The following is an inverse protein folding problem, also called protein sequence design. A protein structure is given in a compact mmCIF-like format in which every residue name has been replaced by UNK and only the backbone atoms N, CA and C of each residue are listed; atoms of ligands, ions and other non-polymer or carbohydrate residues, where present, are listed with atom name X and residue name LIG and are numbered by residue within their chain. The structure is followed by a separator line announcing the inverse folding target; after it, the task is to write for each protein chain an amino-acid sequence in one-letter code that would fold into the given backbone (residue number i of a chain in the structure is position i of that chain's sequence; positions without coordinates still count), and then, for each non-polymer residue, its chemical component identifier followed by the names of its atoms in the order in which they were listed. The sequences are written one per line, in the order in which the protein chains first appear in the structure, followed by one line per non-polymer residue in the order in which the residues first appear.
data_IF_641050215831
#
_entry.id   IF_641050215831
#
_cell.length_a   1.000
_cell.length_b   1.000
_cell.length_c   1.000
_cell.angle_alpha   90.00
_cell.angle_beta   90.00
_cell.angle_gamma   90.00
#
_symmetry.space_group_name_H-M   'P 1'
#
loop_
_entity.id
_entity.type
_entity.pdbx_description
1 polymer ?
#
# COMPACT_ATOMS: atom_id res chain seq x y z
N UNK A 1 4.77 -3.79 39.65
CA UNK A 1 3.41 -2.83 39.52
C UNK A 1 4.11 -1.12 39.35
N UNK A 2 4.20 -1.03 38.14
CA UNK A 2 4.42 0.42 37.87
C UNK A 2 2.67 0.51 36.44
N UNK A 3 1.96 1.33 36.99
CA UNK A 3 1.43 1.85 36.49
C UNK A 3 1.50 3.26 35.78
N UNK A 4 2.31 3.41 34.73
CA UNK A 4 1.93 4.33 34.10
C UNK A 4 0.79 4.63 33.08
N UNK A 5 -0.32 5.11 33.68
CA UNK A 5 -1.60 5.50 33.07
C UNK A 5 -1.48 6.86 32.20
N UNK A 6 -0.87 6.92 31.07
CA UNK A 6 -0.75 8.23 30.39
C UNK A 6 -2.05 8.61 30.03
N UNK A 7 -2.75 9.62 30.78
CA UNK A 7 -3.85 10.30 30.21
C UNK A 7 -4.26 9.73 28.61
N UNK A 8 -5.52 8.64 28.64
CA UNK A 8 -6.40 8.59 27.85
C UNK A 8 -7.63 9.77 28.03
N UNK A 9 -7.36 11.51 28.18
CA UNK A 9 -8.03 12.41 28.24
C UNK A 9 -9.15 11.85 26.91
N UNK A 10 -10.06 11.51 26.81
CA UNK A 10 -11.30 11.67 26.08
C UNK A 10 -11.42 12.63 24.87
N UNK A 11 -10.93 13.00 24.05
CA UNK A 11 -11.46 13.73 22.99
C UNK A 11 -12.93 13.89 22.62
N UNK A 12 -13.33 15.10 22.38
CA UNK A 12 -14.75 15.45 22.16
C UNK A 12 -14.40 14.79 20.44
N UNK A 13 -15.44 14.34 19.72
CA UNK A 13 -15.95 13.73 17.93
C UNK A 13 -15.14 15.18 17.48
N UNK A 14 -15.65 16.45 17.51
CA UNK A 14 -15.66 17.64 17.52
C UNK A 14 -14.20 17.94 17.44
N UNK A 15 -13.40 18.17 18.18
CA UNK A 15 -11.99 18.15 18.53
C UNK A 15 -11.37 17.39 17.23
N UNK A 16 -11.86 16.10 17.64
CA UNK A 16 -11.28 14.76 16.65
C UNK A 16 -11.49 15.16 14.89
N UNK A 17 -13.01 15.65 14.81
CA UNK A 17 -13.32 16.07 13.55
C UNK A 17 -11.92 17.48 12.88
N UNK A 18 -11.89 18.48 13.55
CA UNK A 18 -10.94 19.43 14.13
C UNK A 18 -9.58 18.96 13.64
N UNK A 19 -9.30 18.07 14.14
CA UNK A 19 -7.89 17.72 13.53
C UNK A 19 -7.67 17.00 12.44
N UNK A 20 -8.80 16.35 12.41
CA UNK A 20 -8.81 16.03 10.09
C UNK A 20 -8.97 16.68 9.44
N UNK A 21 -9.48 18.21 9.53
CA UNK A 21 -9.24 19.05 8.73
C UNK A 21 -8.11 19.72 8.59
N UNK A 22 -7.81 19.81 9.94
CA UNK A 22 -6.43 20.93 10.38
C UNK A 22 -5.50 19.50 9.04
N UNK A 23 -5.42 18.02 9.80
CA UNK A 23 -4.62 17.43 8.60
C UNK A 23 -4.54 17.02 7.40
N UNK A 24 -6.14 17.22 6.97
CA UNK A 24 -5.76 17.19 5.04
C UNK A 24 -6.18 18.53 4.78
N UNK A 25 -5.73 20.18 5.50
CA UNK A 25 -5.08 20.55 4.84
C UNK A 25 -3.68 20.86 4.93
N UNK A 26 -2.82 20.17 6.03
CA UNK A 26 -1.73 19.99 6.28
C UNK A 26 -1.20 19.13 4.70
N UNK A 27 -1.95 18.12 4.41
CA UNK A 27 -1.64 17.41 3.43
C UNK A 27 -1.76 17.79 1.89
N UNK A 28 -2.97 18.73 1.76
CA UNK A 28 -3.33 19.65 0.79
C UNK A 28 -2.39 20.51 0.18
N UNK A 29 -1.66 21.25 1.42
CA UNK A 29 -0.88 22.58 1.54
C UNK A 29 0.35 21.79 0.93
N UNK A 30 1.05 20.67 1.81
CA UNK A 30 1.95 19.62 1.08
C UNK A 30 1.99 19.30 -0.18
N UNK A 31 1.14 19.02 -0.63
CA UNK A 31 1.45 18.18 -2.32
C UNK A 31 1.04 19.55 -3.30
N UNK A 32 0.29 20.83 -2.78
CA UNK A 32 0.08 21.71 -3.62
C UNK A 32 1.39 23.11 -3.51
N UNK A 33 1.58 23.52 -2.88
CA UNK A 33 2.76 24.36 -2.06
C UNK A 33 4.10 24.24 -1.84
N UNK A 34 4.26 22.86 -1.30
CA UNK A 34 5.52 22.32 -0.11
C UNK A 34 5.57 23.08 1.56
N UNK A 35 4.77 23.57 1.77
CA UNK A 35 4.20 24.38 2.91
C UNK A 35 2.81 24.76 3.20
N UNK A 36 2.74 24.92 4.67
CA UNK A 36 1.58 25.53 5.07
C UNK A 36 1.55 26.77 6.29
N UNK A 37 0.96 27.59 5.44
CA UNK A 37 0.93 28.81 6.68
C UNK A 37 0.49 28.33 7.89
N UNK A 38 1.02 28.64 9.22
CA UNK A 38 0.25 28.80 10.62
C UNK A 38 -1.02 29.65 11.08
N UNK A 39 -1.06 30.92 10.05
CA UNK A 39 -1.90 31.52 9.85
C UNK A 39 -3.29 30.90 9.22
N UNK A 40 -2.91 30.25 8.57
CA UNK A 40 -3.91 29.48 7.43
C UNK A 40 -4.95 28.42 8.62
N UNK A 41 -3.92 27.36 9.48
CA UNK A 41 -4.62 26.73 9.76
C UNK A 41 -4.96 27.39 11.53
N UNK A 42 -4.51 28.27 11.70
CA UNK A 42 -5.09 29.10 12.80
C UNK A 42 -6.39 29.52 12.39
N UNK A 43 -6.64 30.11 11.43
CA UNK A 43 -7.94 30.60 10.40
C UNK A 43 -8.87 29.57 10.78
N UNK A 44 -8.59 27.92 10.37
CA UNK A 44 -9.55 27.40 10.64
C UNK A 44 -9.84 26.75 11.81
N UNK A 45 -8.96 26.85 12.78
CA UNK A 45 -9.22 26.54 14.46
C UNK A 45 -9.98 27.28 14.98
N UNK A 46 -10.18 28.97 14.52
CA UNK A 46 -10.74 30.06 14.72
C UNK A 46 -12.25 29.49 14.57
N UNK A 47 -12.44 29.35 13.54
CA UNK A 47 -13.76 28.86 13.04
C UNK A 47 -14.43 27.65 13.43
N UNK A 48 -13.63 26.42 13.67
CA UNK A 48 -14.48 25.26 14.50
C UNK A 48 -14.62 25.99 15.89
N UNK A 49 -13.59 26.81 16.58
CA UNK A 49 -13.91 27.17 17.75
C UNK A 49 -15.02 28.22 18.09
N UNK A 50 -15.16 29.18 17.23
CA UNK A 50 -16.07 30.14 17.46
C UNK A 50 -17.65 29.59 16.91
N UNK A 51 -17.84 28.57 15.89
CA UNK A 51 -18.82 27.35 15.53
C UNK A 51 -19.34 26.56 16.56
N UNK A 52 -18.70 26.22 17.58
CA UNK A 52 -19.47 25.76 18.90
C UNK A 52 -18.33 25.95 20.03
N UNK A 53 -18.97 27.13 20.81
CA UNK A 53 -18.39 27.75 21.97
C UNK A 53 -18.27 26.97 23.27
N UNK A 54 -19.02 25.67 23.56
CA UNK A 54 -19.67 24.89 24.34
C UNK A 54 -18.69 23.46 24.45
N UNK A 55 -17.89 23.41 23.39
CA UNK A 55 -16.95 22.60 23.38
C UNK A 55 -15.47 23.37 23.83
N UNK A 56 -14.88 22.36 24.78
CA UNK A 56 -13.31 22.71 24.90
C UNK A 56 -12.72 22.31 23.84
N UNK A 57 -11.98 22.96 23.30
CA UNK A 57 -10.63 22.24 22.35
C UNK A 57 -10.04 22.71 23.05
N UNK A 58 -8.51 21.46 22.90
CA UNK A 58 -7.27 22.04 23.12
C UNK A 58 -6.71 23.05 22.06
N UNK A 59 -5.89 23.48 22.60
CA UNK A 59 -5.06 24.79 21.98
C UNK A 59 -4.39 24.37 20.65
N UNK A 60 -4.37 25.45 19.90
CA UNK A 60 -3.94 24.87 18.10
C UNK A 60 -2.35 24.05 18.52
N UNK A 61 -1.58 24.88 19.20
CA UNK A 61 -0.44 24.21 19.41
C UNK A 61 -0.44 22.59 19.52
N UNK A 62 -1.71 22.10 20.77
CA UNK A 62 -1.73 20.62 21.31
C UNK A 62 -2.48 20.14 19.98
N UNK A 63 -3.11 20.50 18.96
CA UNK A 63 -3.71 19.63 18.15
C UNK A 63 -3.25 19.72 16.95
N UNK A 64 -2.18 20.71 16.67
CA UNK A 64 -0.58 20.30 16.19
C UNK A 64 0.25 19.40 16.27
N UNK A 65 0.66 19.44 17.50
CA UNK A 65 1.50 18.39 18.32
C UNK A 65 0.75 16.84 17.99
N UNK A 66 -0.76 16.79 18.13
CA UNK A 66 -0.89 15.78 17.87
C UNK A 66 -0.87 14.75 16.65
N UNK A 67 -1.67 16.08 15.58
CA UNK A 67 -1.81 15.61 14.17
C UNK A 67 -0.13 15.54 13.34
N UNK A 68 1.16 16.62 13.91
CA UNK A 68 2.43 16.18 13.51
C UNK A 68 2.60 14.76 13.80
N UNK A 69 2.31 14.45 15.37
CA UNK A 69 2.68 13.20 15.58
C UNK A 69 2.32 11.63 14.58
N UNK A 70 1.04 12.11 14.71
CA UNK A 70 0.33 10.62 13.56
C UNK A 70 0.83 10.95 12.50
N UNK A 71 1.18 12.30 11.99
CA UNK A 71 2.02 12.18 10.30
C UNK A 71 3.57 11.96 10.87
N UNK A 72 4.02 12.03 11.28
CA UNK A 72 5.20 11.36 12.07
C UNK A 72 5.40 9.52 11.99
N UNK A 73 4.46 9.10 12.83
CA UNK A 73 4.04 7.96 12.96
C UNK A 73 3.67 7.31 11.97
N UNK A 74 2.82 7.64 10.70
CA UNK A 74 1.74 6.74 9.94
C UNK A 74 1.96 7.31 8.34
N UNK A 75 3.09 8.36 8.51
CA UNK A 75 3.46 8.32 6.96
C UNK A 75 5.05 9.29 6.76
N UNK A 76 5.35 8.63 7.70
CA UNK A 76 6.58 9.47 8.10
C UNK A 76 7.00 11.14 8.05
N UNK A 77 6.45 11.60 7.94
CA UNK A 77 6.19 13.14 8.24
C UNK A 77 6.57 14.17 9.39
N UNK A 78 7.71 14.85 9.50
CA UNK A 78 8.00 15.42 10.32
C UNK A 78 7.90 16.77 10.33
N UNK A 79 7.35 18.01 11.28
CA UNK A 79 7.13 19.04 11.10
C UNK A 79 8.66 20.02 11.31
N UNK A 80 9.23 20.73 10.11
CA UNK A 80 10.23 22.01 10.51
C UNK A 80 9.34 23.32 10.38
N UNK A 81 9.23 24.38 11.30
CA UNK A 81 8.59 25.25 11.91
C UNK A 81 9.51 26.56 10.92
N UNK A 82 9.32 27.23 10.08
CA UNK A 82 10.41 28.20 9.44
C UNK A 82 9.27 29.61 10.09
N UNK A 83 9.47 30.49 10.85
CA UNK A 83 8.44 31.64 11.00
C UNK A 83 7.38 31.19 10.90
N UNK A 84 6.12 31.51 9.64
CA UNK A 84 4.78 31.49 10.15
C UNK A 84 4.27 30.01 8.85
N UNK A 85 5.99 29.38 8.71
CA UNK A 85 5.51 28.69 7.18
C UNK A 85 6.26 27.05 8.12
N UNK A 86 4.65 25.83 8.24
CA UNK A 86 5.34 24.72 8.11
C UNK A 86 5.64 23.80 7.35
N UNK A 87 6.53 23.26 6.85
CA UNK A 87 7.34 22.68 6.04
C UNK A 87 7.34 21.32 6.88
N UNK A 88 7.25 20.09 6.45
CA UNK A 88 6.98 18.99 6.26
C UNK A 88 8.02 18.03 5.67
N UNK A 89 8.96 17.44 6.63
CA UNK A 89 10.00 16.67 5.66
C UNK A 89 10.02 15.75 6.22
N UNK A 90 10.42 14.60 5.08
CA UNK A 90 9.88 13.01 5.43
C UNK A 90 11.23 12.18 6.09
N UNK A 91 10.90 11.97 7.27
CA UNK A 91 12.12 11.43 7.76
C UNK A 91 12.74 10.05 7.20
N UNK A 92 11.98 9.48 6.53
CA UNK A 92 12.90 8.37 5.99
C UNK A 92 12.93 8.87 4.44
N UNK A 93 13.39 9.89 4.33
CA UNK A 93 13.73 10.79 2.95
C UNK A 93 14.91 12.06 3.39
N UNK A 94 16.06 11.57 3.48
CA UNK A 94 16.97 12.53 3.06
C UNK A 94 17.57 12.61 1.81
N UNK A 95 16.01 12.57 0.51
CA UNK A 95 15.93 12.69 -0.32
C UNK A 95 14.88 13.69 -0.71
N UNK A 96 15.28 14.78 -1.42
CA UNK A 96 14.29 15.49 -1.91
C UNK A 96 13.41 15.00 -3.03
N UNK A 97 12.25 15.33 -2.75
CA UNK A 97 10.91 14.80 -4.00
C UNK A 97 10.74 16.46 -4.32
N UNK A 98 11.18 16.82 -5.74
CA UNK A 98 10.42 17.60 -6.65
C UNK A 98 8.95 16.51 -6.82
N UNK A 99 7.97 16.94 -7.48
CA UNK A 99 6.58 15.69 -7.75
C UNK A 99 7.62 14.88 -8.50
N UNK A 100 8.47 13.60 -8.23
CA UNK A 100 8.83 12.81 -9.12
C UNK A 100 7.91 12.38 -9.56
N UNK A 101 7.16 12.50 -10.94
CA UNK A 101 6.61 11.37 -11.23
C UNK A 101 7.38 9.91 -11.08
N UNK A 102 6.64 8.83 -10.44
CA UNK A 102 6.81 7.91 -9.98
C UNK A 102 7.78 7.49 -11.47
N UNK A 103 8.89 6.97 -11.48
CA UNK A 103 9.89 6.55 -12.55
C UNK A 103 8.73 5.22 -13.14
N UNK A 104 9.74 5.12 -14.11
CA UNK A 104 8.71 3.88 -15.17
C UNK A 104 9.03 2.51 -14.43
N UNK A 105 10.24 2.51 -13.76
CA UNK A 105 10.43 1.74 -12.54
C UNK A 105 9.42 1.25 -11.72
N UNK A 106 9.24 2.45 -10.69
CA UNK A 106 8.28 2.47 -9.90
C UNK A 106 6.84 2.09 -9.92
N UNK A 107 6.44 2.74 -11.35
CA UNK A 107 4.79 2.59 -11.66
C UNK A 107 4.84 1.24 -12.17
N UNK A 108 6.17 0.68 -12.52
CA UNK A 108 5.81 -1.14 -13.20
C UNK A 108 5.92 -1.65 -11.96
N UNK A 109 6.57 -1.69 -11.05
CA UNK A 109 6.88 -2.34 -9.66
C UNK A 109 5.36 -2.07 -8.89
N UNK A 110 4.83 -1.15 -8.80
CA UNK A 110 3.33 -1.09 -8.59
C UNK A 110 2.37 -1.49 -8.92
N UNK A 111 2.49 -1.85 -10.12
CA UNK A 111 1.55 -2.58 -11.08
C UNK A 111 1.52 -3.92 -10.90
N UNK A 112 3.01 -4.71 -10.38
CA UNK A 112 3.53 -5.76 -10.53
C UNK A 112 2.81 -5.97 -9.05
N UNK A 113 3.14 -5.22 -8.11
CA UNK A 113 2.56 -5.63 -6.46
C UNK A 113 1.05 -5.74 -6.57
N UNK A 114 0.38 -5.15 -7.23
CA UNK A 114 -0.98 -5.09 -7.41
C UNK A 114 -1.45 -6.74 -8.31
N UNK A 115 -1.00 -6.55 -9.05
CA UNK A 115 -1.08 -7.94 -9.76
C UNK A 115 -1.39 -9.00 -8.94
N UNK A 116 0.02 -9.33 -8.33
CA UNK A 116 0.82 -10.27 -7.22
C UNK A 116 0.20 -10.35 -6.31
N UNK A 117 -0.83 -8.96 -5.90
CA UNK A 117 -1.04 -9.11 -4.39
C UNK A 117 -2.70 -9.53 -4.81
N UNK A 118 -3.67 -9.52 -5.55
CA UNK A 118 -4.90 -9.77 -6.25
C UNK A 118 -4.55 -11.07 -6.35
N UNK A 119 -4.19 -11.92 -7.35
CA UNK A 119 -3.68 -13.50 -7.49
C UNK A 119 -3.25 -13.94 -6.11
N UNK A 120 -2.71 -13.45 -5.13
CA UNK A 120 -2.18 -14.86 -3.97
C UNK A 120 -3.50 -14.45 -3.21
N UNK A 121 -4.24 -13.50 -3.17
CA UNK A 121 -5.57 -13.38 -2.67
C UNK A 121 -6.58 -14.02 -2.99
N UNK A 122 -6.97 -14.06 -3.84
CA UNK A 122 -7.98 -14.50 -4.94
C UNK A 122 -7.79 -15.84 -5.39
N UNK A 123 -7.02 -16.69 -5.32
CA UNK A 123 -6.70 -17.79 -5.55
C UNK A 123 -7.15 -18.73 -4.44
N UNK A 124 -7.81 -19.84 -5.27
CA UNK A 124 -8.38 -20.74 -4.41
C UNK A 124 -7.50 -21.79 -4.39
N UNK A 125 -6.61 -22.44 -3.27
CA UNK A 125 -5.56 -23.77 -3.67
C UNK A 125 -5.74 -24.74 -3.63
N UNK A 126 -6.93 -25.25 -2.99
CA UNK A 126 -7.83 -26.69 -3.46
C UNK A 126 -8.83 -26.59 -4.21
N UNK A 127 -8.80 -25.89 -5.49
CA UNK A 127 -10.00 -25.76 -7.13
C UNK A 127 -9.58 -26.40 -7.38
N UNK A 128 -9.91 -27.28 -8.53
CA UNK A 128 -9.71 -27.86 -9.79
C UNK A 128 -8.72 -27.68 -10.51
N UNK A 129 -9.20 -26.15 -10.54
CA UNK A 129 -7.55 -25.28 -11.60
C UNK A 129 -7.78 -24.06 -10.61
N UNK A 130 -6.38 -24.07 -9.85
CA UNK A 130 -5.76 -22.65 -8.88
C UNK A 130 -5.47 -21.80 -10.07
N UNK A 131 -5.41 -20.89 -9.30
CA UNK A 131 -5.45 -19.15 -9.93
C UNK A 131 -6.54 -18.71 -10.07
N UNK A 132 -6.34 -16.90 -10.55
CA UNK A 132 -7.13 -16.14 -11.23
C UNK A 132 -7.32 -16.41 -12.77
N UNK A 133 -8.58 -16.17 -13.41
CA UNK A 133 -8.28 -15.92 -14.46
C UNK A 133 -8.02 -14.72 -15.93
N UNK A 134 -7.64 -14.57 -16.45
CA UNK A 134 -7.46 -13.47 -17.22
C UNK A 134 -7.87 -12.32 -17.07
N UNK A 135 -9.49 -12.92 -17.68
CA UNK A 135 -10.67 -11.56 -17.19
C UNK A 135 -10.95 -11.02 -16.11
N UNK A 136 -10.53 -12.14 -14.94
CA UNK A 136 -11.23 -11.68 -13.52
C UNK A 136 -9.72 -10.40 -12.97
N UNK A 137 -8.74 -10.94 -13.24
CA UNK A 137 -6.90 -9.94 -13.46
C UNK A 137 -7.23 -9.03 -13.92
N UNK A 138 -8.00 -8.54 -14.99
CA UNK A 138 -7.70 -7.74 -16.18
C UNK A 138 -8.68 -6.52 -15.38
N UNK A 139 -9.87 -7.38 -15.25
CA UNK A 139 -10.81 -6.19 -14.67
C UNK A 139 -10.64 -5.58 -13.59
N UNK A 140 -9.94 -6.50 -12.15
CA UNK A 140 -9.06 -6.11 -11.13
C UNK A 140 -8.38 -5.09 -11.46
N UNK A 141 -7.37 -5.16 -12.16
CA UNK A 141 -6.21 -4.09 -12.83
C UNK A 141 -7.04 -2.84 -13.47
N UNK A 142 -7.80 -2.95 -14.10
CA UNK A 142 -8.64 -1.73 -14.46
C UNK A 142 -8.94 -0.83 -13.54
N UNK A 143 -10.02 -1.17 -12.72
CA UNK A 143 -10.69 -1.26 -11.48
C UNK A 143 -9.87 -0.34 -10.74
N UNK A 144 -8.61 -1.06 -10.49
CA UNK A 144 -7.96 -0.30 -8.89
C UNK A 144 -7.04 0.48 -9.33
N UNK A 145 -6.87 0.78 -10.67
CA UNK A 145 -5.86 1.60 -11.47
C UNK A 145 -6.78 2.96 -12.09
N UNK A 146 -7.32 3.05 -12.09
CA UNK A 146 -8.73 3.94 -12.77
C UNK A 146 -8.82 5.10 -11.74
N UNK A 147 -8.56 6.28 -11.52
CA UNK A 147 -8.71 7.52 -11.03
C UNK A 147 -10.01 7.81 -11.79
N UNK A 148 -10.89 6.86 -12.88
CA UNK A 148 -11.81 8.00 -13.37
C UNK A 148 -13.10 7.25 -13.04
N UNK A 149 -14.58 8.01 -12.80
CA UNK A 149 -15.42 7.41 -12.35
C UNK A 149 -16.65 6.11 -12.54
N UNK A 150 -15.64 5.77 -13.92
CA UNK A 150 -16.47 4.98 -14.93
C UNK A 150 -15.79 3.58 -14.64
N UNK A 151 -14.25 3.76 -13.88
CA UNK A 151 -13.60 2.77 -13.56
C UNK A 151 -12.39 2.08 -14.87
N UNK A 152 -12.55 3.16 -15.77
CA UNK A 152 -11.96 2.61 -16.86
C UNK A 152 -10.53 3.18 -16.81
N UNK A 153 -9.56 2.59 -17.71
CA UNK A 153 -8.69 3.11 -17.46
C UNK A 153 -8.32 3.30 -18.99
N UNK A 154 -7.24 5.00 -19.35
CA UNK A 154 -7.22 5.48 -20.57
C UNK A 154 -6.18 4.43 -21.81
N UNK A 155 -6.58 4.37 -23.18
CA UNK A 155 -6.00 3.89 -24.13
C UNK A 155 -4.39 3.38 -23.91
N UNK A 156 -3.50 4.42 -23.40
CA UNK A 156 -2.36 4.41 -23.24
C UNK A 156 -1.82 3.36 -21.92
N UNK A 157 -2.74 3.45 -21.00
CA UNK A 157 -2.54 3.27 -19.75
C UNK A 157 -2.45 1.22 -19.90
N UNK A 158 -4.28 0.95 -20.64
CA UNK A 158 -4.47 -0.24 -20.89
C UNK A 158 -3.62 -0.81 -22.16
N UNK A 159 -2.94 -0.35 -22.53
CA UNK A 159 -1.54 -1.01 -23.53
C UNK A 159 -0.74 -0.91 -22.95
N UNK A 160 -0.33 -0.56 -21.82
CA UNK A 160 0.86 -0.88 -21.11
C UNK A 160 0.39 -2.35 -20.30
N UNK A 161 -0.64 -2.20 -19.61
CA UNK A 161 -1.10 -3.39 -18.76
C UNK A 161 -1.01 -4.72 -19.43
N UNK A 162 -1.46 -4.79 -20.56
CA UNK A 162 -1.55 -5.56 -21.68
C UNK A 162 -0.35 -6.11 -21.73
N UNK A 163 1.09 -5.30 -22.02
CA UNK A 163 2.10 -5.83 -22.36
C UNK A 163 2.92 -5.97 -20.79
N UNK A 164 2.40 -5.46 -19.95
CA UNK A 164 2.78 -6.06 -18.18
C UNK A 164 2.44 -7.78 -18.45
N UNK A 165 0.90 -8.25 -18.20
CA UNK A 165 0.40 -9.09 -18.13
C UNK A 165 -0.29 -9.90 -19.18
N UNK A 166 -0.31 -9.81 -20.67
CA UNK A 166 -0.85 -10.71 -21.31
C UNK A 166 -0.12 -12.02 -21.44
N UNK A 167 -1.39 -13.20 -21.65
CA UNK A 167 -1.34 -14.80 -21.42
C UNK A 167 0.14 -14.95 -22.39
N UNK A 168 0.85 -14.12 -22.30
CA UNK A 168 1.92 -14.68 -23.59
C UNK A 168 3.64 -14.61 -22.98
N UNK A 169 4.32 -15.30 -22.91
CA UNK A 169 6.01 -15.32 -22.51
C UNK A 169 6.64 -14.31 -22.89
N UNK A 170 6.08 -13.32 -23.75
CA UNK A 170 6.74 -12.07 -23.75
C UNK A 170 6.32 -10.91 -23.10
N UNK A 171 5.14 -10.96 -22.32
CA UNK A 171 4.57 -10.15 -21.42
C UNK A 171 5.88 -9.70 -20.48
N UNK A 172 6.05 -8.99 -19.95
CA UNK A 172 7.05 -8.64 -19.04
C UNK A 172 6.97 -9.40 -17.37
N UNK A 173 5.94 -9.31 -16.97
CA UNK A 173 5.77 -9.91 -15.77
C UNK A 173 5.76 -11.15 -16.10
N UNK A 174 5.77 -11.60 -17.15
CA UNK A 174 5.34 -13.39 -17.45
C UNK A 174 7.27 -13.65 -17.53
N UNK A 175 7.93 -12.93 -18.40
CA UNK A 175 9.77 -12.84 -19.14
C UNK A 175 10.24 -12.88 -17.73
N UNK A 176 9.99 -12.49 -16.50
CA UNK A 176 10.69 -12.25 -15.69
C UNK A 176 10.63 -13.23 -14.46
N UNK A 177 9.44 -13.97 -14.97
CA UNK A 177 8.80 -15.02 -13.77
C UNK A 177 8.45 -14.70 -12.54
N UNK A 178 7.65 -13.28 -12.34
CA UNK A 178 7.21 -13.05 -11.41
C UNK A 178 5.75 -13.79 -11.34
N UNK A 179 5.26 -14.11 -13.08
CA UNK A 179 3.77 -14.52 -13.10
C UNK A 179 4.14 -15.75 -14.01
N UNK A 180 3.10 -17.03 -13.88
CA UNK A 180 2.95 -17.69 -14.87
C UNK A 180 1.34 -17.77 -15.30
N UNK A 181 1.59 -18.06 -16.53
CA UNK A 181 0.08 -18.68 -16.98
C UNK A 181 -0.61 -20.09 -17.04
N UNK A 182 -1.28 -20.73 -16.92
CA UNK A 182 -1.68 -22.17 -17.67
C UNK A 182 -2.94 -21.85 -18.16
N UNK A 183 -2.73 -22.81 -19.80
CA UNK A 183 -4.52 -22.54 -20.23
C UNK A 183 -5.09 -24.11 -20.37
N UNK A 184 -6.85 -23.49 -19.75
CA UNK A 184 -7.43 -24.71 -19.82
C UNK A 184 -8.37 -24.59 -20.90
N UNK A 185 -9.16 -25.63 -20.75
CA UNK A 185 -10.38 -25.30 -21.74
C UNK A 185 -12.15 -25.42 -20.92
N UNK A 186 -12.75 -25.02 -21.07
CA UNK A 186 -14.09 -24.32 -20.24
C UNK A 186 -14.95 -26.04 -20.68
N UNK A 187 -16.27 -25.72 -20.09
CA UNK A 187 -16.99 -26.85 -20.65
C UNK A 187 -17.84 -26.49 -21.96
N UNK A 188 -17.16 -25.04 -22.34
CA UNK A 188 -17.68 -24.69 -23.73
C UNK A 188 -16.92 -24.48 -24.68
N UNK A 189 -16.20 -25.56 -24.93
CA UNK A 189 -14.25 -25.57 -25.62
C UNK A 189 -13.68 -23.79 -25.50
N UNK A 190 -14.02 -23.32 -24.76
CA UNK A 190 -13.18 -21.92 -24.74
C UNK A 190 -11.88 -22.45 -24.21
N UNK A 191 -11.15 -21.34 -24.53
CA UNK A 191 -9.72 -21.05 -24.22
C UNK A 191 -9.65 -20.24 -22.78
N UNK A 192 -9.37 -20.56 -21.61
CA UNK A 192 -9.28 -19.60 -20.61
C UNK A 192 -7.81 -19.74 -19.60
N UNK A 193 -7.35 -18.79 -19.99
CA UNK A 193 -5.69 -18.41 -19.43
C UNK A 193 -6.01 -18.48 -17.66
N UNK A 194 -4.81 -19.16 -16.76
CA UNK A 194 -5.48 -18.76 -15.41
C UNK A 194 -3.92 -17.88 -15.12
N UNK A 195 -3.78 -17.36 -14.27
CA UNK A 195 -2.37 -16.94 -13.37
C UNK A 195 -2.13 -17.61 -11.63
N UNK A 196 -0.92 -17.57 -11.67
CA UNK A 196 -0.53 -17.49 -10.20
C UNK A 196 1.00 -17.11 -10.19
N UNK A 197 1.42 -16.96 -9.03
CA UNK A 197 2.67 -16.50 -8.61
C UNK A 197 3.97 -17.38 -9.75
N UNK A 198 5.00 -16.84 -10.12
CA UNK A 198 6.04 -17.31 -10.81
C UNK A 198 6.82 -17.40 -9.91
N UNK A 199 7.98 -18.40 -10.42
CA UNK A 199 8.91 -18.82 -9.62
C UNK A 199 10.24 -17.63 -8.83
N UNK A 200 10.17 -16.40 -9.43
CA UNK A 200 10.58 -15.37 -8.88
C UNK A 200 9.91 -14.96 -8.24
N UNK A 201 8.49 -14.49 -7.59
CA UNK A 201 7.65 -14.23 -7.46
C UNK A 201 7.54 -14.82 -5.97
N UNK A 202 7.80 -16.18 -5.81
CA UNK A 202 7.51 -17.32 -4.89
C UNK A 202 8.92 -17.26 -4.00
N UNK A 203 9.88 -16.79 -4.87
CA UNK A 203 11.14 -16.45 -3.80
C UNK A 203 11.67 -15.07 -3.25
N UNK A 204 10.90 -14.20 -4.07
CA UNK A 204 11.45 -12.59 -3.49
C UNK A 204 10.05 -11.79 -2.98
N UNK A 205 9.49 -12.30 -3.14
CA UNK A 205 8.17 -11.33 -2.63
C UNK A 205 7.36 -11.60 -1.16
N UNK A 206 7.75 -10.87 0.01
CA UNK A 206 6.82 -11.30 1.31
C UNK A 206 5.49 -11.39 0.93
N UNK A 207 4.50 -12.58 1.08
CA UNK A 207 3.52 -12.88 0.87
C UNK A 207 2.95 -12.45 2.14
N UNK A 208 3.18 -12.33 3.09
CA UNK A 208 2.76 -11.60 4.58
C UNK A 208 2.53 -10.24 4.33
N UNK A 209 3.79 -9.28 4.34
CA UNK A 209 3.64 -7.97 4.00
C UNK A 209 2.30 -7.75 2.65
N UNK A 210 1.97 -8.68 1.23
CA UNK A 210 1.64 -8.15 0.62
C UNK A 210 0.02 -8.51 0.96
N UNK A 211 -0.46 -9.50 1.68
CA UNK A 211 -1.90 -9.87 2.56
C UNK A 211 -2.39 -8.36 3.29
N UNK A 212 -1.02 -7.78 3.93
CA UNK A 212 -1.64 -7.42 4.88
C UNK A 212 -1.28 -5.65 4.33
N UNK A 213 -1.22 -5.58 3.19
CA UNK A 213 -1.19 -4.63 1.94
C UNK A 213 -2.73 -4.46 1.59
N UNK A 214 -3.06 -5.87 0.87
CA UNK A 214 -4.59 -5.99 0.41
C UNK A 214 -5.62 -5.78 1.37
N UNK A 215 -5.53 -5.87 2.57
CA UNK A 215 -5.99 -5.90 4.12
C UNK A 215 -6.00 -4.36 4.19
N UNK A 216 -5.09 -3.23 4.05
CA UNK A 216 -4.74 -2.19 4.67
C UNK A 216 -5.81 -0.99 3.48
N UNK A 217 -5.82 -1.76 2.09
CA UNK A 217 -6.68 -0.89 0.82
C UNK A 217 -7.46 -1.08 0.97
N UNK A 218 -7.90 -2.38 1.16
CA UNK A 218 -9.74 -2.47 0.74
C UNK A 218 -10.35 -2.22 1.91
N UNK A 219 -9.76 -2.40 3.06
CA UNK A 219 -10.53 -2.10 3.92
C UNK A 219 -11.50 -3.33 4.98
N UNK A 220 -10.94 -4.77 3.94
CA UNK A 220 -11.70 -6.14 4.34
C UNK A 220 -11.04 -6.28 5.56
N UNK A 221 -12.17 -6.93 6.51
CA UNK A 221 -12.08 -7.16 7.94
C UNK A 221 -10.95 -8.37 8.18
N UNK A 222 -9.88 -8.32 9.58
CA UNK A 222 -8.38 -9.34 9.22
C UNK A 222 -9.52 -11.08 9.28
N UNK A 223 -10.43 -11.15 9.96
CA UNK A 223 -11.14 -12.41 9.99
C UNK A 223 -11.27 -13.16 8.90
N UNK A 224 -11.67 -12.07 7.50
CA UNK A 224 -11.99 -12.35 6.42
C UNK A 224 -10.85 -13.51 5.47
N UNK A 225 -9.69 -12.70 6.30
CA UNK A 225 -8.41 -13.11 5.08
C UNK A 225 -7.79 -14.19 6.23
N UNK A 226 -8.60 -14.55 6.93
CA UNK A 226 -7.53 -15.58 7.86
C UNK A 226 -6.68 -16.59 7.16
N UNK A 227 -7.23 -17.32 5.67
CA UNK A 227 -6.55 -18.40 5.29
C UNK A 227 -5.41 -18.60 4.20
N UNK A 228 -5.89 -16.89 3.92
CA UNK A 228 -4.66 -15.94 3.24
C UNK A 228 -3.60 -16.12 3.94
N UNK A 229 -3.55 -15.02 5.29
CA UNK A 229 -2.59 -14.98 6.21
C UNK A 229 -2.00 -16.02 6.91
N UNK A 230 -2.18 -17.15 6.75
CA UNK A 230 -1.85 -18.21 6.83
C UNK A 230 -1.00 -19.29 6.06
N UNK A 231 -1.43 -18.98 4.82
CA UNK A 231 -0.89 -19.88 3.54
C UNK A 231 0.09 -18.34 3.44
N UNK A 232 0.14 -17.30 3.51
CA UNK A 232 1.03 -16.38 3.67
C UNK A 232 2.63 -16.50 4.61
N UNK A 233 2.13 -16.78 5.93
CA UNK A 233 3.04 -17.33 7.00
C UNK A 233 3.83 -18.14 6.28
N UNK A 234 3.08 -19.77 6.11
CA UNK A 234 3.39 -20.98 5.57
C UNK A 234 4.85 -20.56 4.63
N UNK A 235 4.26 -19.85 3.23
CA UNK A 235 4.88 -19.44 2.04
C UNK A 235 6.09 -18.98 2.81
N UNK A 236 6.25 -17.79 4.02
CA UNK A 236 7.17 -16.73 4.64
C UNK A 236 9.04 -18.01 4.87
N UNK A 237 7.51 -18.40 5.59
CA UNK A 237 8.87 -19.49 6.57
C UNK A 237 9.90 -20.61 5.44
N UNK A 238 8.54 -21.12 3.91
CA UNK A 238 9.30 -21.98 3.00
C UNK A 238 10.27 -20.90 2.66
N UNK A 239 10.19 -19.28 2.38
CA UNK A 239 11.25 -19.16 1.48
C UNK A 239 12.87 -18.75 2.73
N UNK A 240 12.25 -18.76 4.20
CA UNK A 240 13.31 -18.60 4.94
C UNK A 240 13.86 -19.28 5.07
N UNK A 241 13.35 -21.02 5.06
CA UNK A 241 14.03 -22.28 5.01
C UNK A 241 14.37 -22.64 4.08
N UNK A 242 14.42 -21.95 2.82
CA UNK A 242 15.30 -21.95 1.34
C UNK A 242 16.33 -21.37 1.60
N UNK A 243 16.39 -19.85 2.07
CA UNK A 243 17.57 -19.28 2.43
C UNK A 243 18.55 -19.71 3.44
N UNK A 244 17.95 -20.33 4.45
CA UNK A 244 18.91 -21.15 5.15
C UNK A 244 19.64 -22.08 4.81
N UNK A 245 18.90 -22.81 4.14
CA UNK A 245 19.96 -23.88 3.23
C UNK A 245 20.93 -23.64 2.09
N UNK A 246 20.34 -22.35 1.16
CA UNK A 246 21.18 -21.97 0.62
C UNK A 246 22.49 -20.95 0.77
N UNK A 247 21.50 -20.41 2.15
CA UNK A 247 23.46 -20.17 3.12
C UNK A 247 23.78 -21.20 3.48
N UNK A 248 23.87 -22.49 3.51
CA UNK A 248 24.43 -23.58 3.47
C UNK A 248 24.95 -24.04 2.31
N UNK A 249 25.72 -23.42 2.14
CA UNK A 249 26.38 -24.08 0.61
C UNK A 249 27.86 -24.56 1.47
N UNK A 250 28.23 -25.57 1.09
CA UNK A 250 29.70 -26.00 1.76
C UNK A 250 30.66 -25.04 1.64
N UNK A 251 31.46 -24.90 2.82
CA UNK A 251 32.40 -24.12 2.48
C UNK A 251 33.43 -25.36 1.93
N UNK A 252 33.52 -25.02 1.15
CA UNK A 252 34.56 -25.82 -0.11
C UNK A 252 36.12 -25.41 0.00
N UNK A 253 36.67 -26.47 1.37
CA UNK A 253 38.42 -26.33 1.98
C UNK A 253 38.57 -25.97 3.09
N UNK A 254 38.01 -27.14 4.07
CA UNK A 254 39.48 -27.68 5.10
C UNK A 254 39.18 -29.02 4.52
N UNK A 255 40.22 -29.87 3.59
CA UNK A 255 40.77 -30.89 3.79
C UNK A 255 41.68 -30.55 4.97
N UNK A 256 41.54 -32.27 5.55
CA UNK A 256 42.22 -32.51 6.51
C UNK A 256 42.68 -33.82 5.55
#
# INVERSE_FOLDING_TARGET
MSSESEDDAQTSREEDVLAYEIFFWIIHGMSDKGFVKISELRKLYQKAVTKNRSIQYRSLQEILKIVNKNLAQWQGWDAVLQDDRLTYVNLNEQKVFKANLASETERTLGVLKNALMYIFVATKPNATHPGVTHEELMSYMEASMSTHPDHKLTSEHMELLKKQIAPNPRADFIRKGYLVFSKAVNENEEEVFRYEWGPAALQTVDPVHLVQMFQKLTGVDATQLTEQLERAKELKAKQMGEVKRGAVLPTRGKQN
#
